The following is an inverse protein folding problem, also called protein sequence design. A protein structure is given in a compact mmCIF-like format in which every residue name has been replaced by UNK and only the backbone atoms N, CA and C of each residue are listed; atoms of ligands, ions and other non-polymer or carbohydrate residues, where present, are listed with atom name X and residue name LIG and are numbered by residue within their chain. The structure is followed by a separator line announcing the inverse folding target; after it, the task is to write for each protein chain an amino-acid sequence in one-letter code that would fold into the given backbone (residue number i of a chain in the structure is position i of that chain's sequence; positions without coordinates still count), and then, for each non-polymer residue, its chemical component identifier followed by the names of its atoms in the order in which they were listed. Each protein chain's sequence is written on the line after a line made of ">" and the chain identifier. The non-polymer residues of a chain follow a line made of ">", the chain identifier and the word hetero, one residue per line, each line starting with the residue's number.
data_IF_819517419905
#
_entry.id   IF_819517419905
#
_cell.length_a   1.000
_cell.length_b   1.000
_cell.length_c   1.000
_cell.angle_alpha   90.00
_cell.angle_beta   90.00
_cell.angle_gamma   90.00
#
_symmetry.space_group_name_H-M   'P 1'
#
loop_
_entity.id
_entity.type
_entity.pdbx_description
1 polymer ?
#
# COMPACT_ATOMS: atom_id res chain seq x y z
N UNK A 1 0.66 -8.23 -1.47
CA UNK A 1 2.00 -9.15 -2.52
C UNK A 1 3.02 -9.60 -2.04
N UNK A 2 3.66 -8.56 -1.54
CA UNK A 2 4.89 -8.90 -1.30
C UNK A 2 5.40 -10.24 -0.38
N UNK A 3 4.57 -10.02 1.05
CA UNK A 3 4.64 -10.66 2.10
C UNK A 3 4.46 -12.55 1.58
N UNK A 4 3.77 -12.96 0.20
CA UNK A 4 3.36 -14.44 0.14
C UNK A 4 4.72 -14.49 -0.51
N UNK A 5 5.90 -13.85 -0.97
CA UNK A 5 7.37 -14.05 -1.83
C UNK A 5 8.32 -13.99 -0.31
N UNK A 6 7.93 -13.44 0.48
CA UNK A 6 8.69 -13.77 1.92
C UNK A 6 8.66 -14.30 2.56
N UNK A 7 7.00 -15.00 2.63
CA UNK A 7 6.89 -15.95 3.49
C UNK A 7 7.16 -17.56 3.39
N UNK A 8 7.51 -18.36 4.24
CA UNK A 8 8.77 -19.31 4.15
C UNK A 8 9.80 -19.52 3.31
N UNK A 9 10.75 -20.04 4.53
CA UNK A 9 12.11 -20.21 4.01
C UNK A 9 13.09 -19.85 3.04
N UNK A 10 12.73 -18.70 2.52
CA UNK A 10 13.31 -17.83 1.28
C UNK A 10 13.90 -16.72 1.79
N UNK A 11 14.30 -16.46 3.32
CA UNK A 11 15.22 -15.36 3.25
C UNK A 11 16.33 -15.03 2.81
N UNK A 12 17.30 -16.23 2.35
CA UNK A 12 18.54 -16.16 2.03
C UNK A 12 18.23 -16.06 -0.18
N UNK A 13 17.27 -16.10 -0.33
CA UNK A 13 17.15 -16.19 -2.04
C UNK A 13 16.53 -14.67 -2.41
N UNK A 14 16.70 -13.71 -1.38
CA UNK A 14 15.56 -12.11 -1.57
C UNK A 14 16.01 -11.34 -2.73
N UNK A 15 17.45 -11.59 -2.64
CA UNK A 15 18.18 -10.74 -4.04
C UNK A 15 18.01 -11.17 -5.36
N UNK A 16 17.76 -12.43 -5.50
CA UNK A 16 17.66 -12.98 -6.47
C UNK A 16 16.01 -13.14 -7.12
N UNK A 17 15.22 -13.24 -5.82
CA UNK A 17 13.66 -12.79 -6.11
C UNK A 17 13.00 -11.41 -6.20
N UNK A 18 14.08 -10.23 -6.01
CA UNK A 18 13.89 -9.19 -6.83
C UNK A 18 13.22 -8.69 -7.69
N UNK A 19 14.52 -9.09 -8.89
CA UNK A 19 14.12 -9.02 -10.20
C UNK A 19 12.30 -9.46 -10.89
N UNK A 20 12.32 -11.23 -10.63
CA UNK A 20 10.62 -11.63 -10.35
C UNK A 20 9.72 -10.65 -9.89
N UNK A 21 9.66 -10.02 -8.80
CA UNK A 21 8.88 -9.79 -8.05
C UNK A 21 8.61 -8.40 -9.20
N UNK A 22 9.86 -7.63 -9.56
CA UNK A 22 9.53 -6.22 -9.92
C UNK A 22 8.57 -6.73 -11.48
N UNK A 23 9.14 -7.65 -12.33
CA UNK A 23 8.29 -8.21 -13.37
C UNK A 23 7.34 -8.40 -13.62
N UNK A 24 6.63 -9.19 -12.05
CA UNK A 24 5.03 -9.25 -11.99
C UNK A 24 4.50 -8.41 -11.37
N UNK A 25 4.96 -7.16 -10.76
CA UNK A 25 4.58 -6.15 -10.06
C UNK A 25 4.18 -4.96 -11.37
N UNK A 26 4.98 -4.82 -12.49
CA UNK A 26 5.09 -3.89 -13.33
C UNK A 26 4.34 -4.60 -14.24
N UNK A 27 4.11 -5.93 -14.98
CA UNK A 27 2.76 -6.66 -15.69
C UNK A 27 1.33 -6.91 -15.21
N UNK A 28 1.23 -6.38 -13.84
CA UNK A 28 -0.25 -7.26 -12.90
C UNK A 28 -1.05 -6.12 -13.42
N UNK A 29 -2.40 -6.00 -13.53
CA UNK A 29 -3.00 -4.93 -13.50
C UNK A 29 -3.44 -4.69 -12.10
N UNK A 30 -3.37 -3.43 -11.61
CA UNK A 30 -3.74 -2.95 -10.05
C UNK A 30 -5.33 -2.52 -10.48
N UNK A 31 -6.01 -2.98 -9.19
CA UNK A 31 -6.87 -3.20 -8.84
C UNK A 31 -7.85 -1.48 -8.85
N UNK A 32 -6.95 -0.42 -8.39
CA UNK A 32 -7.84 0.53 -8.12
C UNK A 32 -7.56 1.32 -9.74
N UNK A 33 -6.86 1.19 -10.57
CA UNK A 33 -6.68 1.99 -12.05
C UNK A 33 -7.02 1.24 -12.49
N UNK A 34 -6.65 -0.43 -13.33
CA UNK A 34 -7.35 -1.23 -13.92
C UNK A 34 -6.21 -1.70 -15.38
N UNK A 35 -5.13 -0.79 -14.92
CA UNK A 35 -3.80 -0.57 -15.98
C UNK A 35 -2.77 -1.30 -15.16
N UNK A 36 -1.50 -1.54 -15.71
CA UNK A 36 -0.45 -1.92 -15.55
C UNK A 36 0.37 -1.09 -14.87
N UNK A 37 1.01 -0.93 -13.73
CA UNK A 37 2.24 0.18 -13.71
C UNK A 37 3.23 0.34 -14.71
N UNK A 38 3.82 -0.52 -15.72
CA UNK A 38 4.25 -0.11 -16.79
C UNK A 38 3.77 0.82 -17.68
N UNK A 39 2.18 0.58 -17.99
CA UNK A 39 1.35 0.83 -19.13
C UNK A 39 1.53 2.53 -18.60
N UNK A 40 0.95 2.73 -17.15
CA UNK A 40 1.24 4.01 -16.75
C UNK A 40 2.51 4.93 -17.10
N UNK A 41 3.46 4.11 -16.60
CA UNK A 41 4.74 4.76 -16.32
C UNK A 41 5.46 4.74 -17.91
N UNK A 42 5.60 3.83 -18.50
CA UNK A 42 5.97 3.56 -20.31
C UNK A 42 5.83 3.77 -20.94
N UNK A 43 4.20 3.94 -21.10
CA UNK A 43 3.01 3.49 -21.99
C UNK A 43 2.85 2.24 -22.94
N UNK A 44 4.03 1.25 -22.30
CA UNK A 44 3.71 -0.09 -22.89
C UNK A 44 3.88 -1.43 -22.03
N UNK A 45 3.11 -2.31 -22.22
CA UNK A 45 3.42 -3.37 -21.54
C UNK A 45 4.65 -4.74 -21.48
N UNK A 46 5.32 -4.54 -20.86
CA UNK A 46 6.67 -5.60 -21.51
C UNK A 46 5.80 -7.13 -21.59
N UNK A 47 6.20 -7.61 -22.77
CA UNK A 47 6.18 -8.96 -22.92
C UNK A 47 6.83 -9.95 -22.77
N UNK A 48 5.90 -10.74 -21.70
CA UNK A 48 6.39 -12.25 -20.83
C UNK A 48 6.17 -13.29 -21.62
N UNK A 49 7.15 -14.16 -21.10
CA UNK A 49 7.34 -15.54 -21.93
C UNK A 49 5.76 -15.90 -21.81
N UNK A 50 5.15 -16.11 -21.09
CA UNK A 50 3.78 -16.85 -20.57
C UNK A 50 2.49 -16.23 -21.64
N UNK A 51 2.39 -14.57 -21.86
CA UNK A 51 1.94 -14.65 -23.01
C UNK A 51 1.85 -14.50 -24.66
N UNK A 52 3.39 -14.87 -24.53
CA UNK A 52 3.90 -15.86 -25.97
C UNK A 52 3.16 -17.15 -25.89
N UNK A 53 3.34 -18.36 -25.15
CA UNK A 53 2.92 -19.76 -24.72
C UNK A 53 1.66 -19.44 -24.73
N UNK A 54 0.65 -18.38 -24.37
CA UNK A 54 -1.09 -18.49 -24.19
C UNK A 54 -1.60 -18.40 -25.68
N UNK A 55 -0.87 -18.07 -26.42
CA UNK A 55 -1.31 -17.72 -27.84
C UNK A 55 -1.73 -18.81 -28.75
N UNK A 56 -0.91 -20.18 -28.49
CA UNK A 56 -0.55 -21.47 -28.94
C UNK A 56 -1.02 -22.65 -28.27
N UNK A 57 -1.46 -22.22 -26.99
CA UNK A 57 -2.54 -22.92 -26.52
C UNK A 57 -3.62 -23.46 -26.40
N UNK A 58 -4.18 -24.00 -27.84
CA UNK A 58 -5.34 -24.65 -28.30
C UNK A 58 -5.39 -25.81 -27.42
N UNK A 59 -5.89 -25.98 -26.57
CA UNK A 59 -6.32 -27.18 -26.02
C UNK A 59 -6.41 -26.97 -24.56
N UNK A 60 -7.96 -26.79 -24.10
CA UNK A 60 -8.09 -26.28 -22.31
C UNK A 60 -7.80 -27.97 -21.64
N UNK A 61 -6.90 -28.32 -21.32
CA UNK A 61 -6.98 -29.23 -20.59
C UNK A 61 -8.19 -29.31 -19.54
N UNK A 62 -8.79 -30.80 -19.65
CA UNK A 62 -10.10 -31.23 -18.76
C UNK A 62 -10.20 -30.22 -17.12
N UNK A 63 -8.81 -30.62 -16.17
CA UNK A 63 -8.44 -29.83 -15.06
C UNK A 63 -8.02 -28.36 -15.04
N UNK A 64 -8.26 -27.64 -16.37
CA UNK A 64 -7.98 -26.14 -16.37
C UNK A 64 -9.39 -25.39 -16.01
N UNK A 65 -10.79 -25.97 -16.29
CA UNK A 65 -11.77 -25.50 -16.17
C UNK A 65 -11.37 -24.86 -14.45
N UNK A 66 -11.49 -26.20 -13.99
CA UNK A 66 -11.48 -26.14 -12.57
C UNK A 66 -10.35 -25.98 -11.52
N UNK A 67 -9.40 -25.19 -12.23
CA UNK A 67 -8.55 -24.65 -11.49
C UNK A 67 -8.92 -23.07 -11.53
N UNK A 68 -9.12 -22.77 -12.71
CA UNK A 68 -9.67 -21.51 -13.00
C UNK A 68 -11.24 -20.96 -11.89
N UNK A 69 -11.88 -22.36 -11.80
CA UNK A 69 -13.19 -22.39 -10.73
C UNK A 69 -12.64 -21.60 -9.61
N UNK A 70 -11.09 -22.25 -8.58
CA UNK A 70 -10.80 -22.74 -8.09
C UNK A 70 -9.89 -20.74 -7.74
N UNK A 71 -9.35 -20.46 -8.61
CA UNK A 71 -8.65 -19.21 -8.62
C UNK A 71 -9.75 -18.03 -9.01
N UNK A 72 -10.87 -18.25 -9.32
CA UNK A 72 -12.22 -16.91 -9.03
C UNK A 72 -12.68 -17.25 -7.83
N UNK A 73 -12.68 -18.21 -6.95
CA UNK A 73 -13.18 -18.22 -5.65
C UNK A 73 -12.39 -17.77 -4.74
N UNK A 74 -10.66 -17.98 -4.79
CA UNK A 74 -9.67 -17.48 -4.17
C UNK A 74 -9.81 -15.38 -4.39
N UNK A 75 -9.70 -15.02 -5.29
CA UNK A 75 -9.96 -13.90 -5.88
C UNK A 75 -11.02 -13.07 -5.48
N UNK A 76 -11.93 -13.94 -5.11
CA UNK A 76 -13.45 -13.11 -4.69
C UNK A 76 -13.57 -13.17 -3.23
N UNK A 77 -12.63 -14.45 -2.37
CA UNK A 77 -12.49 -15.04 -0.90
C UNK A 77 -11.17 -13.64 -0.55
N UNK A 78 -10.07 -13.16 -1.52
CA UNK A 78 -9.22 -11.96 -1.32
C UNK A 78 -10.05 -10.74 -0.85
N UNK A 79 -11.04 -10.48 -2.27
CA UNK A 79 -11.18 -9.40 -2.14
C UNK A 79 -12.45 -8.90 -1.64
N UNK A 80 -13.18 -9.78 -0.69
CA UNK A 80 -13.97 -9.34 0.78
C UNK A 80 -13.22 -9.36 1.87
N UNK A 81 -11.60 -10.30 2.03
CA UNK A 81 -10.87 -9.93 3.40
C UNK A 81 -9.93 -8.76 3.06
N UNK A 82 -9.71 -8.27 1.41
CA UNK A 82 -9.19 -6.55 1.69
C UNK A 82 -10.25 -5.59 1.94
N UNK A 83 -11.61 -5.89 1.75
CA UNK A 83 -13.03 -5.25 1.83
C UNK A 83 -13.20 -4.72 3.31
N UNK A 84 -13.20 -6.01 4.20
CA UNK A 84 -13.64 -6.59 5.18
C UNK A 84 -12.15 -5.56 6.53
N UNK A 85 -11.52 -5.74 5.56
CA UNK A 85 -9.76 -4.77 6.72
C UNK A 85 -9.93 -3.37 6.14
N UNK A 86 -10.38 -3.26 5.19
CA UNK A 86 -10.43 -1.31 4.89
C UNK A 86 -11.66 -0.79 6.09
N UNK A 87 -13.03 -1.55 6.06
CA UNK A 87 -14.24 -1.15 6.87
C UNK A 87 -13.50 -1.32 8.07
N UNK A 88 -12.82 -2.11 8.61
CA UNK A 88 -12.46 -2.18 10.19
C UNK A 88 -11.21 -1.17 10.37
N UNK A 89 -10.15 -0.93 9.23
CA UNK A 89 -9.44 0.07 9.76
C UNK A 89 -10.13 1.51 9.56
N UNK A 90 -11.11 1.62 8.72
CA UNK A 90 -12.34 3.00 8.90
C UNK A 90 -12.60 3.30 10.05
N UNK A 91 -13.20 1.97 10.64
CA UNK A 91 -14.22 2.28 11.81
C UNK A 91 -13.38 2.31 12.91
N UNK A 92 -11.90 1.79 13.11
CA UNK A 92 -11.03 1.78 14.10
C UNK A 92 -10.66 3.33 14.19
N UNK A 93 -10.71 4.10 12.75
CA UNK A 93 -10.08 5.49 12.86
C UNK A 93 -10.84 6.23 13.17
N UNK A 94 -12.19 6.20 13.11
CA UNK A 94 -13.43 7.03 13.19
C UNK A 94 -14.09 7.07 14.89
N UNK A 95 -13.77 5.80 15.40
CA UNK A 95 -13.60 5.62 16.67
C UNK A 95 -12.96 6.46 17.34
N UNK A 96 -11.76 6.56 17.60
CA UNK A 96 -10.53 6.93 17.94
C UNK A 96 -10.71 8.20 17.72
N UNK A 97 -9.93 9.06 16.34
CA UNK A 97 -10.24 9.97 15.80
C UNK A 97 -11.23 11.14 16.15
N UNK A 98 -10.34 12.21 16.58
CA UNK A 98 -11.03 13.09 16.88
C UNK A 98 -10.34 14.34 16.16
N UNK A 99 -11.05 15.10 15.30
CA UNK A 99 -10.85 16.24 14.30
C UNK A 99 -10.59 17.68 15.35
N UNK A 100 -9.79 17.64 15.77
CA UNK A 100 -9.14 19.37 15.94
C UNK A 100 -9.68 20.62 15.15
N UNK A 101 -10.64 21.49 15.47
CA UNK A 101 -10.70 22.65 15.79
C UNK A 101 -9.56 23.74 16.11
N UNK A 102 -9.08 24.23 14.79
CA UNK A 102 -8.04 25.41 14.98
C UNK A 102 -8.65 26.93 14.34
N UNK A 103 -8.52 27.59 14.58
CA UNK A 103 -8.89 29.21 14.53
C UNK A 103 -7.76 29.57 13.99
N UNK A 104 -7.36 30.65 13.08
CA UNK A 104 -6.69 31.48 13.25
C UNK A 104 -6.11 32.56 14.23
N UNK A 105 -5.11 32.88 14.74
CA UNK A 105 -4.99 33.60 16.11
C UNK A 105 -5.22 32.55 17.29
N UNK A 106 -4.79 31.42 17.17
CA UNK A 106 -5.04 30.74 18.52
C UNK A 106 -3.46 30.06 18.35
N UNK A 107 -3.58 29.88 20.05
CA UNK A 107 -2.06 29.64 20.71
C UNK A 107 -2.18 28.40 20.42
N UNK A 108 -1.07 27.24 19.58
CA UNK A 108 -1.34 26.16 19.56
C UNK A 108 0.39 25.54 19.87
N UNK A 109 0.11 24.44 20.39
CA UNK A 109 1.36 23.38 20.77
C UNK A 109 2.16 22.60 19.54
N UNK A 110 3.25 22.54 19.09
CA UNK A 110 3.95 21.88 18.32
C UNK A 110 4.55 20.57 18.69
N UNK A 111 3.75 19.54 18.25
CA UNK A 111 4.43 17.92 18.82
C UNK A 111 6.00 17.83 18.34
N UNK A 112 7.10 17.74 19.26
CA UNK A 112 8.61 17.64 19.17
C UNK A 112 8.41 15.99 18.54
N UNK A 113 8.01 14.81 18.30
CA UNK A 113 8.16 13.42 18.23
C UNK A 113 8.90 13.05 17.17
N UNK A 114 8.40 13.97 16.02
CA UNK A 114 9.31 14.30 14.47
C UNK A 114 10.15 15.13 14.28
N UNK A 115 11.03 15.85 15.59
CA UNK A 115 12.04 17.04 15.38
C UNK A 115 13.28 16.58 15.60
N UNK A 116 13.89 16.03 14.53
CA UNK A 116 15.63 15.34 14.40
C UNK A 116 16.42 16.34 14.79
N UNK A 117 16.26 17.67 15.09
CA UNK A 117 16.79 18.71 14.81
C UNK A 117 17.34 19.73 16.65
N UNK A 118 16.80 18.30 17.47
CA UNK A 118 16.73 19.31 18.77
C UNK A 118 18.13 18.28 19.14
N UNK A 119 18.98 19.01 19.95
CA UNK A 119 19.76 18.15 20.49
C UNK A 119 19.74 17.69 21.84
N UNK A 120 20.08 16.53 22.39
CA UNK A 120 19.85 15.89 23.41
C UNK A 120 19.37 14.56 23.57
N UNK A 121 18.74 13.87 24.77
CA UNK A 121 18.26 12.84 24.72
C UNK A 121 16.54 12.42 25.23
N UNK A 122 15.99 11.56 24.24
CA UNK A 122 14.62 11.61 24.10
C UNK A 122 14.05 11.47 25.30
N UNK A 123 14.34 11.12 26.33
CA UNK A 123 13.67 10.90 27.35
C UNK A 123 13.41 12.27 28.61
N UNK A 124 14.40 13.27 28.13
CA UNK A 124 14.80 14.60 28.79
C UNK A 124 14.37 15.87 27.91
N UNK A 125 13.23 15.80 27.08
CA UNK A 125 12.97 16.71 26.34
C UNK A 125 11.46 17.07 26.11
N UNK A 126 10.90 18.19 26.46
CA UNK A 126 9.47 18.40 26.30
C UNK A 126 9.09 18.00 25.22
N UNK A 127 7.41 17.39 25.06
CA UNK A 127 7.08 16.95 24.03
C UNK A 127 6.47 17.69 22.99
N UNK A 128 6.07 18.84 23.60
CA UNK A 128 5.50 20.62 23.23
C UNK A 128 6.78 21.27 23.11
N UNK A 129 6.85 22.42 21.88
CA UNK A 129 7.22 23.72 21.37
C UNK A 129 6.06 24.68 21.36
N UNK A 130 6.47 25.91 21.84
CA UNK A 130 5.79 26.81 21.86
C UNK A 130 4.89 27.59 23.20
N UNK A 131 4.24 27.97 23.11
CA UNK A 131 3.05 28.42 21.73
C UNK A 131 3.85 28.89 20.69
N UNK A 132 2.70 28.80 19.84
CA UNK A 132 2.85 29.05 18.03
C UNK A 132 1.60 30.18 18.29
N UNK A 133 1.34 31.17 17.56
CA UNK A 133 0.25 31.79 16.85
C UNK A 133 -0.28 31.11 15.63
N UNK A 134 -1.14 30.51 15.26
CA UNK A 134 -1.48 29.93 14.27
C UNK A 134 -2.11 31.06 12.81
N UNK A 135 -1.30 31.08 11.95
CA UNK A 135 -1.53 31.85 10.57
C UNK A 135 -2.42 32.00 9.65
N UNK A 136 -2.47 30.45 9.12
CA UNK A 136 -3.72 30.05 8.10
C UNK A 136 -3.60 28.79 8.29
N UNK A 137 -5.37 28.42 7.73
CA UNK A 137 -5.45 27.05 7.82
C UNK A 137 -5.24 26.69 6.21
N UNK A 138 -4.15 25.68 6.08
CA UNK A 138 -4.27 24.80 4.57
C UNK A 138 -4.96 23.35 4.79
N UNK A 139 -6.76 23.30 4.50
CA UNK A 139 -7.03 22.11 4.15
C UNK A 139 -7.18 21.22 6.17
N UNK A 140 -7.88 20.12 5.95
CA UNK A 140 -8.44 19.65 7.45
C UNK A 140 -6.96 19.00 7.71
N UNK A 141 -6.06 18.59 7.48
CA UNK A 141 -4.69 17.32 7.47
C UNK A 141 -3.51 17.79 6.75
N UNK A 142 -3.49 18.91 6.98
CA UNK A 142 -2.05 19.70 6.44
C UNK A 142 -1.45 19.65 7.75
N UNK A 143 0.09 19.23 7.80
CA UNK A 143 0.87 19.54 8.84
C UNK A 143 1.85 20.05 7.80
#
# INVERSE_FOLDING_TARGET
>A
MIRRFCSYGLSHYFCTLIPELELAYKTFNHASTGKTPAMLEEGCKPKIPVDTLKKHLADIHSNSSRFKLLLDKVRNCTNQSIADSFEYAKQHWDKSHKTPEFNVGDLILVSTSNFNNNTGTKKLKYSFAGPFILKSLHGENAV
#
